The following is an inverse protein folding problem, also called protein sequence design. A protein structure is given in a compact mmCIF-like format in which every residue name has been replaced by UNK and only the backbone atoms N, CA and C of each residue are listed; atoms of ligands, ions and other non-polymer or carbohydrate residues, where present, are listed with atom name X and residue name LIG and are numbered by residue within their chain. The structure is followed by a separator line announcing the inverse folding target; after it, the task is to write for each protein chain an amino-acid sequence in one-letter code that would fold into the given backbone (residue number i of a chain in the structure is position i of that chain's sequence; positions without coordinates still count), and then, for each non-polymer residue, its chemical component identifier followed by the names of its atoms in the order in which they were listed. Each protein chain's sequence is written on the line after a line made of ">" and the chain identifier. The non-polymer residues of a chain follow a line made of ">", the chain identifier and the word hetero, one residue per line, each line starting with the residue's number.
data_IF_150725028449
#
_entry.id   IF_150725028449
#
_cell.length_a   1.000
_cell.length_b   1.000
_cell.length_c   1.000
_cell.angle_alpha   90.00
_cell.angle_beta   90.00
_cell.angle_gamma   90.00
#
_symmetry.space_group_name_H-M   'P 1'
#
loop_
_entity.id
_entity.type
_entity.pdbx_description
1 polymer ?
#
# COMPACT_ATOMS: atom_id res chain seq x y z
N UNK A 1 -21.91 1.68 8.72
CA UNK A 1 -21.59 1.87 7.16
C UNK A 1 -21.19 0.72 6.95
N UNK A 2 -21.17 0.32 5.28
CA UNK A 2 -21.06 -0.92 4.90
C UNK A 2 -19.77 -0.65 3.92
N UNK A 3 -18.71 -1.55 3.85
CA UNK A 3 -17.87 -1.68 3.08
C UNK A 3 -17.62 -3.04 1.98
N UNK A 4 -16.95 -3.03 0.74
CA UNK A 4 -16.52 -3.86 0.35
C UNK A 4 -15.20 -3.45 0.43
N UNK A 5 -13.86 -4.45 0.05
CA UNK A 5 -12.90 -4.76 0.22
C UNK A 5 -12.18 -5.64 -1.20
N UNK A 6 -11.43 -5.18 -1.24
CA UNK A 6 -11.05 -5.67 -2.95
C UNK A 6 -9.15 -5.70 -2.70
N UNK A 7 -9.28 -6.61 -3.28
CA UNK A 7 -6.99 -7.22 -2.69
C UNK A 7 -6.93 -8.08 -4.08
N UNK A 8 -5.92 -8.14 -4.11
CA UNK A 8 -4.56 -8.97 -4.69
C UNK A 8 -3.90 -9.78 -4.73
N UNK A 9 -3.97 -10.29 -2.79
CA UNK A 9 -3.33 -10.84 -1.88
C UNK A 9 -3.97 -11.98 -1.13
N UNK A 10 -3.44 -12.82 -0.70
CA UNK A 10 -4.45 -13.88 0.26
C UNK A 10 -3.39 -13.50 1.35
N UNK A 11 -2.38 -12.78 1.44
CA UNK A 11 -1.50 -12.82 2.95
C UNK A 11 -0.51 -11.33 2.64
N UNK A 12 -1.41 -10.46 1.79
CA UNK A 12 -1.35 -8.92 2.05
C UNK A 12 -1.89 -8.09 3.00
N UNK A 13 -2.00 -7.00 2.38
CA UNK A 13 -2.65 -5.04 3.74
C UNK A 13 -4.11 -5.83 3.82
N UNK A 14 -4.83 -6.35 2.59
CA UNK A 14 -6.43 -6.92 3.20
C UNK A 14 -6.53 -7.85 4.70
N UNK A 15 -5.58 -8.89 4.35
CA UNK A 15 -5.65 -9.84 4.81
C UNK A 15 -5.09 -9.52 6.68
N UNK A 16 -3.91 -8.39 6.27
CA UNK A 16 -3.66 -8.10 7.76
C UNK A 16 -4.53 -7.31 8.75
N UNK A 17 -5.01 -6.20 7.67
CA UNK A 17 -6.15 -5.09 7.84
C UNK A 17 -7.66 -5.28 8.55
N UNK A 18 -7.70 -6.63 8.01
CA UNK A 18 -9.42 -6.98 8.09
C UNK A 18 -9.96 -7.44 9.77
N UNK A 19 -8.75 -8.24 10.47
CA UNK A 19 -9.37 -8.23 11.99
C UNK A 19 -8.91 -6.80 12.73
N UNK A 20 -8.16 -5.63 12.16
CA UNK A 20 -8.92 -4.29 13.11
C UNK A 20 -10.10 -3.90 12.37
N UNK A 21 -10.58 -4.39 11.35
CA UNK A 21 -11.88 -3.50 10.71
C UNK A 21 -12.81 -4.28 11.72
N UNK A 22 -12.61 -5.73 11.80
CA UNK A 22 -13.71 -6.29 12.49
C UNK A 22 -13.46 -5.87 13.84
N UNK A 23 -12.60 -6.03 14.36
CA UNK A 23 -12.35 -5.61 16.03
C UNK A 23 -12.80 -4.57 16.84
N UNK A 24 -12.66 -3.29 15.13
CA UNK A 24 -13.07 -1.78 15.53
C UNK A 24 -14.68 -1.85 15.72
N UNK A 25 -15.18 -2.89 14.96
CA UNK A 25 -16.82 -2.40 14.90
C UNK A 25 -17.40 -1.22 13.79
N UNK A 26 -16.52 -0.70 13.61
CA UNK A 26 -16.83 0.68 13.00
C UNK A 26 -17.58 0.12 11.37
N UNK A 27 -17.23 -0.44 11.49
CA UNK A 27 -18.32 -0.81 9.65
C UNK A 27 -18.75 -2.61 9.84
N UNK A 28 -19.05 -2.75 8.92
CA UNK A 28 -19.78 -3.90 8.32
C UNK A 28 -19.53 -4.13 7.15
N UNK A 29 -18.59 -5.05 6.96
CA UNK A 29 -17.90 -6.25 5.95
C UNK A 29 -18.72 -6.74 4.70
N UNK A 30 -19.67 -6.24 3.83
CA UNK A 30 -20.52 -6.42 3.46
C UNK A 30 -19.79 -7.70 2.22
N UNK A 31 -18.26 -7.50 1.50
CA UNK A 31 -17.66 -8.61 0.66
C UNK A 31 -16.68 -8.54 0.79
N UNK A 32 -15.47 -9.51 0.37
CA UNK A 32 -14.26 -9.53 0.30
C UNK A 32 -13.88 -9.92 -1.14
N UNK A 33 -13.48 -9.24 -2.08
CA UNK A 33 -12.94 -9.68 -3.36
C UNK A 33 -11.46 -9.93 -3.50
N UNK A 34 -11.22 -11.30 -3.69
CA UNK A 34 -10.06 -11.31 -4.37
C UNK A 34 -9.38 -10.96 -6.03
N UNK A 35 -8.68 -10.45 -6.05
CA UNK A 35 -8.34 -10.44 -7.69
C UNK A 35 -7.11 -11.24 -7.83
N UNK A 36 -7.13 -12.30 -8.88
CA UNK A 36 -6.56 -13.42 -9.16
C UNK A 36 -5.48 -12.75 -10.36
N UNK A 37 -5.34 -11.42 -10.76
CA UNK A 37 -4.99 -10.89 -11.49
C UNK A 37 -4.07 -12.16 -12.58
N UNK A 38 -5.23 -12.32 -13.46
CA UNK A 38 -4.90 -13.27 -14.33
C UNK A 38 -5.07 -11.97 -16.08
N UNK A 39 -3.43 -11.10 -16.36
CA UNK A 39 -3.49 -10.04 -16.83
C UNK A 39 -3.24 -11.05 -18.43
N UNK A 40 -4.18 -10.48 -19.67
CA UNK A 40 -4.01 -10.97 -20.94
C UNK A 40 -2.68 -10.35 -21.11
N UNK A 41 -1.66 -10.91 -21.64
CA UNK A 41 -0.47 -10.84 -21.90
C UNK A 41 -0.53 -10.76 -23.45
N UNK A 42 -1.16 -9.29 -23.68
CA UNK A 42 -1.01 -8.46 -25.06
C UNK A 42 -0.03 -7.71 -25.80
N UNK A 43 0.24 -7.81 -26.95
CA UNK A 43 1.29 -6.62 -27.17
C UNK A 43 1.91 -5.45 -26.20
N UNK A 44 0.67 -4.63 -26.16
CA UNK A 44 0.94 -3.95 -25.44
C UNK A 44 1.80 -3.50 -24.38
N UNK A 45 1.35 -4.85 -23.12
CA UNK A 45 1.78 -5.26 -22.44
C UNK A 45 3.18 -5.84 -22.57
N UNK A 46 3.58 -6.39 -23.34
CA UNK A 46 5.10 -6.63 -23.66
C UNK A 46 5.88 -5.77 -23.76
N UNK A 47 5.53 -4.80 -24.95
CA UNK A 47 6.08 -3.63 -25.15
C UNK A 47 6.42 -2.66 -23.74
N UNK A 48 5.37 -2.71 -23.05
CA UNK A 48 5.87 -1.80 -22.00
C UNK A 48 6.58 -2.44 -20.53
N UNK A 49 6.41 -3.55 -20.71
CA UNK A 49 7.57 -4.36 -19.76
C UNK A 49 8.68 -4.35 -20.90
N UNK A 50 9.09 -4.50 -21.96
CA UNK A 50 10.72 -4.14 -22.58
C UNK A 50 10.71 -2.55 -22.23
N UNK A 51 10.26 -1.57 -22.82
CA UNK A 51 10.36 -0.37 -22.18
C UNK A 51 10.87 0.08 -20.74
N UNK A 52 10.34 -0.93 -20.10
CA UNK A 52 10.86 -0.78 -18.61
C UNK A 52 12.09 -1.02 -18.47
N UNK A 53 12.31 -2.56 -18.90
CA UNK A 53 13.50 -3.35 -19.00
C UNK A 53 14.74 -2.36 -19.29
N UNK A 54 14.50 -1.67 -20.63
CA UNK A 54 15.67 -0.90 -20.77
C UNK A 54 15.49 0.29 -20.43
N UNK A 55 14.80 0.74 -19.19
CA UNK A 55 14.78 2.30 -18.85
C UNK A 55 15.55 1.78 -17.67
N UNK A 56 15.66 0.71 -16.82
CA UNK A 56 15.91 0.48 -15.85
C UNK A 56 17.64 -1.02 -15.76
N UNK A 57 17.95 -1.00 -17.26
CA UNK A 57 18.69 -1.87 -17.05
C UNK A 57 18.24 -3.55 -16.80
N UNK A 58 19.21 -4.71 -17.58
CA UNK A 58 18.65 -5.76 -17.55
C UNK A 58 19.02 -6.24 -16.29
N UNK A 59 20.57 -5.65 -15.18
CA UNK A 59 20.27 -6.08 -14.29
C UNK A 59 19.59 -5.36 -12.98
N UNK A 60 19.14 -4.11 -13.01
CA UNK A 60 17.78 -3.27 -12.17
C UNK A 60 16.76 -4.38 -12.88
N UNK A 61 16.66 -5.24 -13.52
CA UNK A 61 15.17 -6.08 -13.83
C UNK A 61 15.57 -6.76 -12.87
N UNK A 62 16.52 -7.67 -13.18
CA UNK A 62 16.55 -9.20 -12.30
C UNK A 62 17.19 -8.77 -10.48
N UNK A 63 17.06 -7.73 -10.45
CA UNK A 63 17.17 -7.01 -9.04
C UNK A 63 15.85 -6.88 -8.47
N UNK A 64 15.00 -6.45 -9.21
CA UNK A 64 13.61 -5.92 -8.98
C UNK A 64 13.03 -7.17 -8.92
N UNK A 65 12.89 -7.99 -9.87
CA UNK A 65 12.34 -9.53 -9.04
C UNK A 65 12.63 -9.60 -8.01
N UNK A 66 14.04 -9.89 -7.18
CA UNK A 66 14.40 -10.34 -6.47
C UNK A 66 14.07 -9.47 -5.11
N UNK A 67 13.89 -8.47 -4.84
CA UNK A 67 13.04 -7.42 -4.27
C UNK A 67 11.98 -7.46 -3.81
N UNK A 68 11.16 -7.58 -4.69
CA UNK A 68 9.27 -7.91 -4.37
C UNK A 68 9.30 -9.14 -3.51
N UNK A 69 10.06 -10.14 -3.37
CA UNK A 69 10.24 -10.67 -2.44
C UNK A 69 10.16 -10.39 -1.01
N UNK A 70 10.99 -9.24 -0.83
CA UNK A 70 11.03 -8.34 0.63
C UNK A 70 9.78 -8.05 1.05
N UNK A 71 8.56 -7.87 0.06
CA UNK A 71 7.86 -7.02 0.59
C UNK A 71 6.37 -8.57 0.60
N UNK A 72 6.84 -9.57 0.10
CA UNK A 72 6.11 -10.87 -0.10
C UNK A 72 6.34 -11.63 1.42
N UNK A 73 7.21 -11.71 0.90
CA UNK A 73 7.61 -13.24 1.96
C UNK A 73 8.42 -13.11 3.04
N UNK A 74 9.63 -11.88 3.39
CA UNK A 74 9.95 -11.92 4.32
C UNK A 74 9.67 -10.78 5.66
N UNK A 75 8.40 -10.49 5.11
CA UNK A 75 7.77 -10.00 6.10
C UNK A 75 7.17 -11.33 6.80
N UNK A 76 6.92 -12.28 6.40
CA UNK A 76 6.05 -13.33 7.38
C UNK A 76 7.51 -13.54 8.26
N UNK A 77 8.47 -13.22 8.64
CA UNK A 77 9.57 -13.82 9.08
C UNK A 77 9.33 -12.68 10.40
N UNK A 78 8.61 -11.27 10.18
CA UNK A 78 8.12 -10.64 11.68
C UNK A 78 6.82 -10.45 11.79
N UNK A 79 5.99 -10.82 11.24
CA UNK A 79 4.54 -10.65 11.27
C UNK A 79 3.94 -11.89 10.49
N UNK A 80 3.11 -13.21 11.44
CA UNK A 80 2.52 -13.75 10.48
C UNK A 80 1.32 -13.28 10.11
N UNK A 81 0.86 -13.07 9.22
CA UNK A 81 -0.52 -13.40 8.50
C UNK A 81 -1.20 -14.40 8.23
N UNK A 82 -2.48 -14.47 8.56
CA UNK A 82 -3.77 -15.49 8.48
C UNK A 82 -3.99 -15.25 6.90
N UNK A 83 -4.56 -16.19 6.21
CA UNK A 83 -5.01 -16.12 5.11
C UNK A 83 -6.51 -15.76 4.66
N UNK A 84 -6.50 -14.64 3.75
CA UNK A 84 -7.17 -13.94 4.04
C UNK A 84 -9.01 -14.83 3.73
N UNK A 85 -9.25 -15.96 3.26
CA UNK A 85 -9.88 -16.57 2.86
C UNK A 85 -10.52 -17.45 3.82
N UNK A 86 -9.69 -17.75 4.96
CA UNK A 86 -9.50 -18.49 6.29
C UNK A 86 -10.22 -17.22 7.17
N UNK A 87 -9.87 -16.49 7.48
CA UNK A 87 -10.60 -14.94 8.14
C UNK A 87 -11.63 -14.35 7.67
N UNK A 88 -12.37 -14.35 6.39
CA UNK A 88 -13.73 -14.51 5.73
C UNK A 88 -14.42 -15.44 6.19
N UNK A 89 -14.22 -16.52 6.24
CA UNK A 89 -14.74 -17.84 6.76
C UNK A 89 -15.13 -17.84 8.29
N UNK A 90 -14.00 -17.66 9.13
CA UNK A 90 -14.58 -17.72 10.36
C UNK A 90 -15.20 -16.38 11.04
N UNK A 91 -15.48 -15.41 10.05
CA UNK A 91 -16.55 -14.42 10.48
C UNK A 91 -17.37 -14.18 9.59
N UNK A 92 -17.98 -15.37 9.24
CA UNK A 92 -19.09 -15.26 8.36
C UNK A 92 -19.08 -14.17 6.56
N UNK A 93 -18.00 -13.81 6.42
CA UNK A 93 -17.71 -12.86 5.44
C UNK A 93 -18.09 -13.53 4.08
N UNK A 94 -18.72 -12.86 3.22
CA UNK A 94 -18.59 -13.46 2.14
C UNK A 94 -17.52 -12.92 1.14
N UNK A 95 -16.56 -14.16 0.25
CA UNK A 95 -15.71 -14.07 -0.03
C UNK A 95 -15.91 -14.56 -1.59
N UNK A 96 -15.45 -13.78 -2.66
CA UNK A 96 -15.30 -14.21 -3.89
C UNK A 96 -14.06 -14.31 -4.75
N UNK A 97 -14.01 -14.78 -5.96
CA UNK A 97 -12.48 -14.41 -6.89
C UNK A 97 -13.08 -14.00 -7.85
N UNK A 98 -12.48 -13.19 -8.29
CA UNK A 98 -12.57 -12.49 -9.39
C UNK A 98 -10.87 -12.47 -10.45
N UNK A 99 -11.03 -12.98 -11.79
CA UNK A 99 -9.88 -13.34 -12.63
C UNK A 99 -9.31 -11.73 -13.03
N UNK A 100 -9.21 -10.70 -12.84
CA UNK A 100 -9.17 -9.31 -13.03
C UNK A 100 -10.15 -8.40 -12.92
N UNK A 101 -9.75 -7.77 -12.14
CA UNK A 101 -10.34 -5.93 -11.41
C UNK A 101 -11.52 -5.23 -12.30
N UNK A 102 -11.07 -4.99 -13.72
CA UNK A 102 -12.02 -4.37 -14.79
C UNK A 102 -12.76 -5.33 -15.24
N UNK A 103 -13.72 -6.30 -14.77
CA UNK A 103 -14.36 -6.63 -15.65
C UNK A 103 -15.83 -6.70 -15.30
N UNK A 104 -17.41 -7.10 -16.12
CA UNK A 104 -18.35 -7.02 -15.38
C UNK A 104 -18.62 -8.02 -14.44
N UNK A 105 -18.27 -9.13 -14.66
CA UNK A 105 -18.12 -9.68 -12.56
C UNK A 105 -17.67 -8.81 -12.11
N UNK A 106 -16.98 -8.14 -11.42
CA UNK A 106 -16.37 -7.70 -10.54
C UNK A 106 -17.21 -6.20 -10.12
N UNK A 107 -17.93 -5.78 -11.69
CA UNK A 107 -19.03 -4.59 -10.98
C UNK A 107 -20.50 -5.17 -11.09
N UNK A 108 -20.96 -6.57 -11.45
CA UNK A 108 -21.67 -6.95 -10.44
C UNK A 108 -21.66 -7.91 -9.15
N UNK A 109 -20.75 -7.38 -8.58
CA UNK A 109 -20.38 -8.20 -7.41
C UNK A 109 -20.28 -6.37 -6.74
N UNK A 110 -19.74 -5.31 -7.42
CA UNK A 110 -19.99 -4.42 -5.98
C UNK A 110 -21.06 -3.99 -6.15
N UNK A 111 -22.06 -3.94 -6.67
CA UNK A 111 -23.64 -3.98 -7.19
C UNK A 111 -24.06 -4.34 -5.96
N UNK A 112 -23.58 -5.90 -5.96
CA UNK A 112 -24.83 -7.06 -5.42
C UNK A 112 -24.13 -6.43 -3.69
N UNK A 113 -23.06 -6.18 -3.33
CA UNK A 113 -22.54 -5.63 -2.40
C UNK A 113 -23.30 -4.69 -1.53
N UNK A 114 -23.76 -3.61 -2.41
CA UNK A 114 -24.40 -2.14 -2.11
C UNK A 114 -23.24 -1.46 -0.72
N UNK A 115 -22.42 -1.55 -1.27
CA UNK A 115 -21.40 -0.68 0.04
C UNK A 115 -21.60 0.78 -0.51
N UNK A 116 -21.38 1.27 1.11
CA UNK A 116 -20.82 2.79 1.35
C UNK A 116 -19.88 3.24 0.45
N UNK A 117 -18.78 2.25 0.67
CA UNK A 117 -17.28 2.97 0.48
C UNK A 117 -16.32 1.39 0.12
N UNK A 118 -15.56 1.77 -0.87
CA UNK A 118 -14.91 0.32 -1.21
C UNK A 118 -13.47 0.57 -0.81
N UNK A 119 -12.39 -0.42 -0.28
CA UNK A 119 -11.67 -0.75 0.23
C UNK A 119 -10.98 -0.89 -0.98
N UNK A 120 -9.83 -0.55 -1.52
CA UNK A 120 -8.13 -0.81 -2.60
C UNK A 120 -7.44 -1.14 -1.45
N UNK A 121 -7.21 -2.56 -1.34
CA UNK A 121 -5.93 -2.55 -0.51
C UNK A 121 -4.89 -4.06 -0.81
N UNK A 122 -4.01 -3.71 -1.73
CA UNK A 122 -2.81 -3.74 -2.35
C UNK A 122 -3.07 -4.49 -3.79
N UNK A 123 -3.72 -3.32 -4.81
CA UNK A 123 -4.34 -3.58 -5.65
C UNK A 123 -3.78 -2.82 -7.17
N UNK A 124 -3.75 -3.03 -8.28
CA UNK A 124 -3.17 -2.22 -9.25
C UNK A 124 -4.29 -1.29 -9.74
N UNK A 125 -4.81 -0.92 -11.03
CA UNK A 125 -5.19 0.11 -11.43
C UNK A 125 -6.64 -0.64 -11.66
N UNK A 126 -7.41 0.54 -10.65
CA UNK A 126 -9.11 0.35 -10.89
C UNK A 126 -9.71 1.09 -11.39
N UNK A 127 -10.44 1.05 -12.74
CA UNK A 127 -11.15 1.89 -13.37
C UNK A 127 -12.35 2.21 -12.59
N UNK A 128 -12.82 3.36 -13.63
CA UNK A 128 -14.21 4.41 -12.28
C UNK A 128 -15.35 3.74 -12.79
N UNK A 129 -15.74 3.00 -13.62
CA UNK A 129 -16.46 1.24 -13.62
C UNK A 129 -16.77 0.90 -12.53
N UNK A 130 -15.61 0.47 -11.79
CA UNK A 130 -15.61 -0.18 -10.62
C UNK A 130 -16.06 1.12 -8.87
N UNK A 131 -14.65 1.92 -9.24
CA UNK A 131 -14.47 2.88 -8.13
C UNK A 131 -16.00 3.85 -8.25
N UNK A 132 -16.42 3.92 -9.21
CA UNK A 132 -17.78 4.87 -8.99
C UNK A 132 -19.07 4.29 -8.49
N UNK A 133 -18.50 2.48 -7.98
CA UNK A 133 -20.60 2.33 -7.74
C UNK A 133 -20.72 2.70 -6.28
N UNK A 134 -19.84 2.28 -5.34
CA UNK A 134 -19.67 2.83 -3.78
C UNK A 134 -20.51 4.01 -3.74
N UNK A 135 -21.10 4.09 -2.79
CA UNK A 135 -21.95 6.02 -2.35
C UNK A 135 -20.58 7.03 -2.28
N UNK A 136 -19.61 6.74 -1.43
CA UNK A 136 -18.64 7.38 -1.29
C UNK A 136 -17.23 7.09 -2.53
N UNK A 137 -17.52 6.25 -3.28
CA UNK A 137 -16.15 5.96 -4.19
C UNK A 137 -15.77 4.89 -3.41
N UNK A 138 -13.97 4.86 -3.36
CA UNK A 138 -13.42 3.82 -3.58
C UNK A 138 -12.27 4.66 -2.57
N UNK A 139 -11.21 4.10 -1.17
CA UNK A 139 -10.05 4.96 -0.99
C UNK A 139 -9.20 3.61 -1.05
N UNK A 140 -7.73 4.14 -1.01
CA UNK A 140 -6.73 3.48 -1.22
C UNK A 140 -5.72 3.59 -0.01
N UNK A 141 -5.35 2.65 0.31
CA UNK A 141 -3.98 2.55 1.30
C UNK A 141 -2.45 2.53 0.42
N UNK A 142 -2.04 3.85 0.18
CA UNK A 142 -0.48 3.52 -0.58
C UNK A 142 0.76 3.59 1.13
N UNK A 143 1.41 2.58 0.80
CA UNK A 143 2.33 2.60 2.09
C UNK A 143 3.66 3.88 1.86
N UNK A 144 3.32 4.94 1.23
CA UNK A 144 4.38 5.59 1.30
C UNK A 144 3.74 7.58 1.62
N UNK A 145 4.38 8.20 1.65
CA UNK A 145 4.08 9.72 1.65
C UNK A 145 3.46 10.25 0.40
N UNK A 146 2.40 10.35 -0.30
CA UNK A 146 1.97 11.19 -1.21
C UNK A 146 1.62 12.59 -1.31
N UNK A 147 2.59 13.60 -2.17
CA UNK A 147 2.52 13.01 -3.54
C UNK A 147 3.88 12.89 -3.91
N UNK A 148 4.72 12.85 -3.04
CA UNK A 148 6.61 12.80 -3.24
C UNK A 148 6.90 10.88 -3.60
N UNK A 149 6.00 10.51 -3.18
CA UNK A 149 6.73 8.71 -3.38
C UNK A 149 5.30 8.42 -4.31
N UNK A 150 5.10 8.71 -5.51
CA UNK A 150 3.63 8.31 -5.79
C UNK A 150 4.59 7.03 -6.88
N UNK A 151 3.69 5.71 -7.02
CA UNK A 151 4.11 4.74 -7.48
C UNK A 151 5.34 3.84 -7.28
N UNK A 152 5.69 4.42 -6.09
CA UNK A 152 7.50 3.96 -4.91
C UNK A 152 6.88 2.80 -4.83
N UNK A 153 8.28 1.59 -4.08
CA UNK A 153 8.14 0.56 -3.44
C UNK A 153 8.49 1.67 -1.92
N UNK A 154 8.30 0.88 -1.62
CA UNK A 154 8.10 1.66 0.53
C UNK A 154 9.31 1.19 0.42
N UNK A 155 10.30 2.50 1.57
CA UNK A 155 11.33 2.30 2.15
C UNK A 155 12.78 2.98 1.18
N UNK A 156 12.53 1.95 0.01
CA UNK A 156 13.62 1.81 -0.52
C UNK A 156 13.96 3.39 -1.25
N UNK A 157 13.20 4.03 -1.62
CA UNK A 157 13.10 5.27 -2.18
C UNK A 157 13.18 6.62 -1.00
N UNK A 158 12.77 6.34 0.14
CA UNK A 158 13.32 7.35 1.05
C UNK A 158 14.42 6.38 1.79
N UNK A 159 15.06 5.54 1.77
CA UNK A 159 16.03 5.74 1.72
C UNK A 159 17.30 5.92 0.50
N UNK A 160 17.06 6.12 -0.52
CA UNK A 160 17.51 6.95 -1.86
C UNK A 160 17.98 8.34 -1.77
N UNK A 161 16.65 9.02 -1.14
CA UNK A 161 17.10 9.88 -1.01
C UNK A 161 17.72 10.38 0.40
N UNK A 162 17.57 9.79 1.53
CA UNK A 162 18.29 10.04 2.87
C UNK A 162 17.43 9.85 3.71
N UNK A 163 16.28 10.11 3.59
CA UNK A 163 15.03 9.68 4.48
C UNK A 163 15.39 8.66 5.23
N UNK A 164 15.31 9.23 6.75
CA UNK A 164 14.89 7.79 7.59
C UNK A 164 13.71 8.00 8.71
N UNK A 165 12.18 8.46 7.41
CA UNK A 165 11.14 8.31 8.09
C UNK A 165 10.43 7.93 6.53
N UNK A 166 9.40 7.24 6.82
CA UNK A 166 8.77 6.47 5.34
C UNK A 166 7.21 6.55 6.67
N UNK A 167 6.14 6.37 5.29
CA UNK A 167 4.87 6.43 6.02
C UNK A 167 3.95 5.67 5.07
N UNK A 168 2.60 6.36 5.22
CA UNK A 168 1.32 5.58 4.47
C UNK A 168 0.84 7.24 4.36
N UNK A 169 -0.46 6.71 3.51
CA UNK A 169 -1.22 7.69 2.61
C UNK A 169 -2.72 6.97 2.51
N UNK A 170 -3.53 7.62 3.26
CA UNK A 170 -4.99 7.11 2.48
C UNK A 170 -5.50 8.15 1.76
N UNK A 171 -6.45 7.60 0.65
CA UNK A 171 -6.64 8.69 -0.33
C UNK A 171 -7.63 7.67 -0.65
N UNK A 172 -8.46 8.68 -1.58
CA UNK A 172 -9.44 8.95 -2.57
C UNK A 172 -9.17 7.89 -4.14
N UNK A 173 -9.50 6.86 -4.73
CA UNK A 173 -9.18 6.63 -5.91
C UNK A 173 -9.92 7.53 -7.02
N UNK A 174 -9.30 8.12 -7.88
CA UNK A 174 -9.80 8.59 -9.32
C UNK A 174 -8.68 8.39 -10.54
N UNK A 175 -9.22 8.73 -11.13
CA UNK A 175 -8.61 8.13 -12.83
C UNK A 175 -7.49 7.66 -12.69
N UNK A 176 -6.17 8.59 -12.21
CA UNK A 176 -5.32 8.47 -12.15
C UNK A 176 -4.60 7.60 -10.60
N UNK A 177 -3.20 7.14 -11.29
CA UNK A 177 -2.80 6.33 -10.13
C UNK A 177 -2.00 7.20 -9.17
N UNK A 178 -2.98 7.03 -7.58
CA UNK A 178 -2.07 7.49 -6.48
C UNK A 178 -1.84 8.88 -6.44
N UNK A 179 -3.36 9.78 -7.14
CA UNK A 179 -3.72 11.44 -7.46
C UNK A 179 -5.10 11.51 -6.29
N UNK A 180 -5.42 10.90 -6.33
CA UNK A 180 -7.10 11.01 -5.37
C UNK A 180 -6.67 11.80 -4.18
N UNK A 181 -7.55 12.70 -3.72
CA UNK A 181 -7.43 13.48 -2.63
C UNK A 181 -7.41 12.57 -1.30
N UNK A 182 -6.13 13.71 -0.40
CA UNK A 182 -5.54 13.00 0.51
C UNK A 182 -6.81 12.95 2.18
N UNK A 183 -7.15 12.17 2.18
CA UNK A 183 -7.93 11.76 3.71
C UNK A 183 -6.75 11.87 4.91
N UNK A 184 -6.10 10.97 4.97
CA UNK A 184 -5.24 10.83 6.11
C UNK A 184 -3.71 10.68 5.80
N UNK A 185 -2.64 11.62 6.03
CA UNK A 185 -0.93 10.53 6.20
C UNK A 185 -0.74 10.19 7.59
N UNK A 186 -0.24 9.15 7.98
CA UNK A 186 0.93 9.02 9.05
C UNK A 186 2.14 8.74 8.24
N UNK A 187 3.14 9.00 9.57
CA UNK A 187 4.93 8.69 9.42
C UNK A 187 5.01 7.96 10.18
N UNK A 188 6.28 7.52 9.98
CA UNK A 188 7.02 6.46 10.91
C UNK A 188 8.51 6.19 10.60
N UNK A 189 9.10 6.36 11.97
CA UNK A 189 10.82 5.73 11.56
C UNK A 189 11.14 4.62 11.10
N UNK A 190 12.05 4.30 10.18
CA UNK A 190 12.55 3.41 9.36
C UNK A 190 13.61 2.61 10.42
N UNK A 191 13.12 1.41 10.62
CA UNK A 191 13.63 0.36 11.30
C UNK A 191 14.94 -0.26 11.07
N UNK A 192 16.26 0.18 10.85
CA UNK A 192 16.94 0.15 10.42
C UNK A 192 17.99 -1.62 11.08
N UNK A 193 17.77 -2.10 10.18
CA UNK A 193 18.38 -3.73 10.51
C UNK A 193 19.75 -3.72 9.56
N UNK A 194 20.32 -4.82 10.45
CA UNK A 194 21.77 -5.49 9.42
C UNK A 194 21.73 -5.63 7.99
N UNK A 195 20.79 -5.41 7.45
CA UNK A 195 20.55 -5.03 6.00
C UNK A 195 19.25 -4.95 5.30
N UNK A 196 19.57 -4.00 4.40
CA UNK A 196 18.53 -3.01 4.02
C UNK A 196 17.34 -4.10 3.67
N UNK A 197 17.46 -5.80 3.25
CA UNK A 197 16.53 -6.07 2.97
C UNK A 197 15.69 -6.77 4.38
N UNK A 198 16.36 -6.76 5.78
CA UNK A 198 15.79 -6.72 6.82
C UNK A 198 14.84 -5.43 7.36
N UNK A 199 15.81 -4.46 6.59
CA UNK A 199 15.02 -2.82 6.92
C UNK A 199 14.17 -2.55 6.09
N UNK A 200 13.70 -3.18 5.05
CA UNK A 200 12.70 -3.14 4.34
C UNK A 200 11.46 -3.83 4.99
N UNK A 201 11.76 -5.35 5.49
CA UNK A 201 10.95 -5.63 5.75
C UNK A 201 10.24 -5.73 7.48
N UNK A 202 11.30 -5.38 7.99
CA UNK A 202 10.33 -5.19 9.10
C UNK A 202 9.49 -3.84 9.41
N UNK A 203 10.47 -2.89 8.74
CA UNK A 203 9.30 -1.54 8.82
C UNK A 203 8.35 -1.82 7.77
N UNK A 204 8.11 -2.57 6.96
CA UNK A 204 6.92 -2.70 6.32
C UNK A 204 6.01 -3.51 7.11
N UNK A 205 6.19 -4.00 8.29
CA UNK A 205 5.31 -4.42 9.28
C UNK A 205 4.97 -3.70 9.87
N UNK A 206 5.80 -2.41 10.77
CA UNK A 206 5.22 -1.25 10.84
C UNK A 206 4.29 -0.01 10.42
N UNK A 207 4.89 -0.25 8.73
CA UNK A 207 3.69 0.05 7.97
C UNK A 207 2.56 -0.16 8.08
N UNK A 208 1.99 -1.94 8.16
CA UNK A 208 1.03 -2.46 8.29
C UNK A 208 0.32 -2.33 9.39
N UNK A 209 1.00 -2.33 10.58
CA UNK A 209 0.22 -1.88 11.42
C UNK A 209 -0.41 -0.21 11.92
N UNK A 210 0.43 0.75 11.38
CA UNK A 210 0.23 1.91 11.36
C UNK A 210 -0.74 2.25 10.77
N UNK A 211 -0.94 1.70 9.45
CA UNK A 211 -1.74 1.74 7.94
C UNK A 211 -3.61 1.18 8.42
N UNK A 212 -3.02 0.21 9.11
CA UNK A 212 -4.37 -0.36 9.87
C UNK A 212 -5.24 0.73 10.86
N UNK A 213 -4.36 0.58 11.95
CA UNK A 213 -5.20 2.34 12.35
C UNK A 213 -5.34 3.28 12.16
N UNK A 214 -4.66 3.72 10.95
CA UNK A 214 -5.06 5.12 10.48
C UNK A 214 -6.24 4.83 9.43
N UNK A 215 -6.57 3.25 8.71
CA UNK A 215 -8.00 2.80 8.25
C UNK A 215 -8.98 3.08 9.34
N UNK A 216 -8.97 2.27 10.37
CA UNK A 216 -9.95 2.40 11.13
C UNK A 216 -10.21 3.96 11.77
N UNK A 217 -9.40 4.78 11.74
CA UNK A 217 -9.75 5.67 12.36
C UNK A 217 -10.25 6.58 11.04
N UNK A 218 -10.19 6.97 10.17
CA UNK A 218 -10.53 7.56 8.70
C UNK A 218 -12.22 6.82 8.40
N UNK A 219 -12.20 5.55 8.86
CA UNK A 219 -13.86 5.07 8.57
C UNK A 219 -14.65 5.70 9.78
N UNK A 220 -14.23 5.27 11.13
CA UNK A 220 -14.54 5.99 12.04
C UNK A 220 -15.47 7.08 12.18
N UNK A 221 -15.10 8.16 11.40
CA UNK A 221 -15.41 9.48 11.41
C UNK A 221 -15.11 9.57 9.62
N UNK A 222 -15.75 8.80 8.76
CA UNK A 222 -15.76 9.43 6.75
C UNK A 222 -16.21 10.60 6.58
N UNK A 223 -17.38 11.03 7.16
CA UNK A 223 -18.08 11.97 6.74
C UNK A 223 -16.88 13.48 6.88
N UNK A 224 -16.05 13.33 8.17
CA UNK A 224 -15.13 14.35 8.37
C UNK A 224 -14.00 14.65 7.38
N UNK A 225 -13.42 12.98 7.68
CA UNK A 225 -12.42 12.75 6.21
C UNK A 225 -12.26 13.43 5.03
N UNK A 226 -14.14 12.96 4.40
CA UNK A 226 -13.86 13.70 3.25
C UNK A 226 -14.37 14.83 2.88
N UNK A 227 -14.71 15.54 4.15
CA UNK A 227 -14.92 17.02 3.89
C UNK A 227 -13.76 17.87 3.87
N UNK A 228 -12.83 16.78 4.90
CA UNK A 228 -11.53 17.77 4.69
C UNK A 228 -10.36 17.59 4.09
N UNK A 229 -10.84 16.03 3.33
CA UNK A 229 -9.90 15.47 2.18
C UNK A 229 -9.12 17.12 1.16
N UNK A 230 -7.97 16.43 1.38
CA UNK A 230 -6.47 17.72 0.58
C UNK A 230 -6.46 17.12 -0.79
N UNK A 231 -6.33 17.72 -1.78
CA UNK A 231 -5.89 17.34 -3.43
C UNK A 231 -4.54 17.57 -3.49
N UNK A 232 -4.01 16.43 -3.96
CA UNK A 232 -2.70 16.94 -4.53
C UNK A 232 -1.96 17.43 -5.06
N UNK A 233 -0.90 17.96 -5.10
CA UNK A 233 -0.06 18.81 -5.78
C UNK A 233 0.75 18.14 -6.77
N UNK A 234 1.50 18.62 -7.36
CA UNK A 234 2.21 17.75 -8.06
C UNK A 234 3.28 16.86 -7.37
N UNK A 235 3.24 15.58 -8.22
CA UNK A 235 3.87 14.03 -7.49
C UNK A 235 5.21 13.95 -7.84
N UNK A 236 5.84 12.90 -6.86
CA UNK A 236 6.88 12.32 -7.79
C UNK A 236 6.91 10.99 -8.39
N UNK A 237 7.22 10.26 -9.44
CA UNK A 237 6.28 8.87 -9.88
C UNK A 237 8.12 7.83 -9.99
N UNK A 238 7.53 7.31 -9.38
CA UNK A 238 9.08 6.01 -9.10
C UNK A 238 8.65 4.85 -9.74
N UNK A 239 9.68 4.12 -10.11
CA UNK A 239 9.56 2.53 -10.36
C UNK A 239 10.78 1.87 -9.98
N UNK A 240 10.95 0.98 -10.36
CA UNK A 240 11.89 -0.23 -10.08
C UNK A 240 13.61 0.44 -10.41
N UNK A 241 14.08 0.45 -9.29
CA UNK A 241 15.40 1.07 -8.95
C UNK A 241 16.33 0.76 -10.17
N UNK A 242 17.10 1.25 -11.06
CA UNK A 242 18.16 0.77 -11.85
C UNK A 242 19.30 0.38 -10.26
N UNK A 243 20.33 -0.02 -11.83
CA UNK A 243 21.32 -0.88 -10.76
C UNK A 243 22.20 0.08 -9.94
N UNK A 244 22.64 1.28 -10.72
CA UNK A 244 22.75 2.05 -9.76
C UNK A 244 22.75 2.66 -8.92
N UNK A 245 21.57 2.85 -9.05
CA UNK A 245 20.17 3.50 -7.85
C UNK A 245 20.39 2.71 -6.84
N UNK A 246 20.56 1.62 -6.86
CA UNK A 246 20.54 0.56 -5.34
C UNK A 246 21.33 0.39 -5.27
N UNK A 247 22.84 0.19 -5.99
CA UNK A 247 24.08 0.63 -5.34
C UNK A 247 23.75 1.76 -4.63
N UNK A 248 23.27 2.97 -4.60
CA UNK A 248 23.30 4.35 -4.27
C UNK A 248 22.60 3.50 -2.91
N UNK A 249 21.56 3.05 -2.74
CA UNK A 249 20.04 2.54 -1.70
C UNK A 249 21.29 2.01 -0.74
N UNK A 250 22.13 0.90 -1.00
CA UNK A 250 22.82 0.13 -0.17
C UNK A 250 23.97 1.53 0.58
N UNK A 251 24.28 2.13 0.15
CA UNK A 251 25.44 3.23 0.89
C UNK A 251 24.65 4.02 1.53
N UNK A 252 23.75 4.22 1.05
CA UNK A 252 22.89 5.31 1.77
C UNK A 252 22.26 5.07 3.24
N UNK A 253 21.86 3.38 3.37
CA UNK A 253 21.44 2.55 4.05
C UNK A 253 22.71 2.51 5.60
N UNK A 254 24.01 1.92 5.06
CA UNK A 254 24.60 1.94 5.35
C UNK A 254 24.89 3.46 6.39
N UNK A 255 25.11 3.86 6.15
CA UNK A 255 25.33 5.65 6.25
C UNK A 255 23.94 6.07 7.28
N UNK A 256 22.56 5.47 7.06
CA UNK A 256 21.45 5.93 7.47
C UNK A 256 21.70 4.68 9.21
N UNK A 257 21.92 3.91 8.51
CA UNK A 257 22.06 2.64 9.84
C UNK A 257 22.77 3.42 10.91
N UNK A 258 24.51 3.77 10.74
CA UNK A 258 24.86 4.39 11.36
C UNK A 258 24.95 5.39 12.26
N UNK A 259 24.03 6.13 12.08
CA UNK A 259 23.76 7.75 12.35
C UNK A 259 22.30 6.56 13.31
N UNK A 260 21.47 5.89 12.64
CA UNK A 260 20.64 5.73 13.64
C UNK A 260 21.40 4.93 14.99
N UNK A 261 22.47 4.06 14.96
CA UNK A 261 22.93 3.49 15.24
C UNK A 261 23.60 4.76 16.77
N UNK A 262 24.22 5.39 16.85
CA UNK A 262 24.98 6.50 17.04
C UNK A 262 24.17 7.48 18.15
N UNK A 263 22.63 7.39 18.28
CA UNK A 263 22.16 8.20 19.11
C UNK A 263 21.69 9.90 18.58
N UNK A 264 22.27 9.77 17.60
CA UNK A 264 21.30 11.17 17.02
C UNK A 264 19.90 10.82 16.09
N UNK A 265 19.66 10.15 16.51
CA UNK A 265 18.26 9.42 15.77
C UNK A 265 17.45 9.73 16.30
N UNK A 266 17.89 9.90 17.89
CA UNK A 266 15.98 9.92 19.07
C UNK A 266 15.14 11.75 19.35
N UNK A 267 15.95 12.39 18.52
CA UNK A 267 15.62 13.77 18.40
C UNK A 267 14.38 13.85 17.35
N UNK A 268 14.89 13.35 15.84
CA UNK A 268 13.92 13.51 14.75
C UNK A 268 13.06 12.59 14.88
N UNK A 269 13.01 11.05 15.29
CA UNK A 269 11.96 10.46 15.40
C UNK A 269 11.02 10.94 16.93
N UNK A 270 10.80 11.91 17.79
CA UNK A 270 10.25 12.53 18.39
C UNK A 270 9.76 13.66 17.78
N UNK A 271 10.31 14.42 16.73
CA UNK A 271 9.76 15.35 15.88
C UNK A 271 8.64 15.00 15.23
N UNK A 272 8.85 13.64 14.50
CA UNK A 272 8.03 13.00 13.60
C UNK A 272 6.81 12.57 14.58
N UNK A 273 7.12 12.05 15.77
CA UNK A 273 5.81 11.84 16.31
C UNK A 273 4.98 12.61 16.99
N UNK A 274 5.55 13.77 16.98
CA UNK A 274 4.78 15.31 17.09
C UNK A 274 3.71 16.21 15.79
N UNK A 275 4.19 15.60 15.14
CA UNK A 275 3.68 15.81 13.45
C UNK A 275 2.57 15.24 13.33
N UNK A 276 2.46 14.08 13.94
CA UNK A 276 0.68 13.16 13.66
C UNK A 276 -0.17 14.18 14.36
N UNK A 277 -0.43 14.82 14.13
CA UNK A 277 -1.86 16.06 14.34
C UNK A 277 -2.65 16.25 13.14
N UNK A 278 -3.94 15.96 13.51
CA UNK A 278 -5.14 15.86 12.74
C UNK A 278 -5.49 16.83 11.72
#
# INVERSE_FOLDING_TARGET
>A
MKIIILTSSRYGTAAHHLPYLIESGTCEISMVILNEGRIKKNFRYLKNKVRKIIKIGPLGALNGIRMRKWFSHDISIYKEIEELESICYRYDIPFHSTPNINTRSTEDLFRKANADVGLSLGNGYIGQRIYSIPKYGMINIHHEILPDYQNAQSVIWQIFNMSSITGYTIHKIDKHIDTGDLLLQGTIPIEFMGSLRRTVARTSVSLLEASAIGLVKVLGDLDQYYTSAKPQGPGKSYTTPSIWQYFKILRNHKKLKEASDNSMYEKDVHKAAENVRP
#
